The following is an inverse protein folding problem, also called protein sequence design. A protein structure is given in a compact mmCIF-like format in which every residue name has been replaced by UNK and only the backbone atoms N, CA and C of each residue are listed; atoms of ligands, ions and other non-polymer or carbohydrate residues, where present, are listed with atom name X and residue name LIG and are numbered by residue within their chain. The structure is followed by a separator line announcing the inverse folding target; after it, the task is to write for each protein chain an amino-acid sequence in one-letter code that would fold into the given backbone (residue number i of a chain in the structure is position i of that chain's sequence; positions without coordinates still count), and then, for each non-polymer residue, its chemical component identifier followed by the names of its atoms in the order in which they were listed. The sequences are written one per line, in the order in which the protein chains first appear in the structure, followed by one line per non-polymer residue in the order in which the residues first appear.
data_IF_807722505533
#
_entry.id   IF_807722505533
#
_cell.length_a   1.000
_cell.length_b   1.000
_cell.length_c   1.000
_cell.angle_alpha   90.00
_cell.angle_beta   90.00
_cell.angle_gamma   90.00
#
_symmetry.space_group_name_H-M   'P 1'
#
loop_
_entity.id
_entity.type
_entity.pdbx_description
1 polymer ?
#
# COMPACT_ATOMS: atom_id res chain seq x y z
N UNK A 1 42.21 -8.24 18.21
CA UNK A 1 41.75 -8.17 16.70
C UNK A 1 40.20 -8.79 17.06
N UNK A 2 39.31 -7.97 16.26
CA UNK A 2 37.60 -8.64 16.86
C UNK A 2 37.57 -9.53 15.96
N UNK A 3 37.00 -10.90 16.82
CA UNK A 3 36.55 -12.53 15.70
C UNK A 3 35.21 -11.87 15.30
N UNK A 4 34.94 -11.30 13.57
CA UNK A 4 33.88 -11.56 13.49
C UNK A 4 34.00 -13.03 11.94
N UNK A 5 32.63 -14.12 12.23
CA UNK A 5 32.95 -15.19 11.04
C UNK A 5 32.72 -14.15 10.29
N UNK A 6 33.72 -14.61 9.14
CA UNK A 6 34.19 -14.20 7.53
C UNK A 6 32.93 -14.99 6.79
N UNK A 7 31.91 -14.63 6.29
CA UNK A 7 31.42 -15.39 5.53
C UNK A 7 29.83 -15.29 5.56
N UNK A 8 28.74 -14.95 4.53
CA UNK A 8 27.47 -14.48 4.60
C UNK A 8 26.89 -13.58 4.79
N UNK A 9 27.23 -12.38 4.13
CA UNK A 9 26.87 -10.98 4.28
C UNK A 9 26.03 -10.44 3.00
N UNK A 10 26.13 -11.27 1.99
CA UNK A 10 24.94 -10.60 1.14
C UNK A 10 23.51 -10.09 1.67
N UNK A 11 23.25 -9.34 1.61
CA UNK A 11 22.12 -8.15 1.74
C UNK A 11 21.41 -7.97 0.24
N UNK A 12 20.70 -9.41 -0.06
CA UNK A 12 19.72 -9.27 -0.96
C UNK A 12 18.53 -8.58 -0.86
N UNK A 13 18.44 -7.16 -0.91
CA UNK A 13 17.22 -6.42 -0.79
C UNK A 13 16.34 -6.05 -1.68
N UNK A 14 14.39 -6.27 -1.58
CA UNK A 14 14.15 -5.73 -3.00
C UNK A 14 12.96 -4.66 -2.13
N UNK A 15 13.43 -3.56 -2.67
CA UNK A 15 12.17 -2.60 -2.59
C UNK A 15 10.83 -2.57 -3.04
N UNK A 16 10.48 -1.84 -2.53
CA UNK A 16 8.73 -2.00 -3.34
C UNK A 16 7.89 -0.62 -2.38
N UNK A 17 7.60 -0.21 -3.45
CA UNK A 17 6.28 1.10 -3.14
C UNK A 17 5.00 0.66 -2.65
N UNK A 18 4.46 1.16 -1.27
CA UNK A 18 3.22 0.47 -0.85
C UNK A 18 2.37 0.86 -2.44
N UNK A 19 1.72 -0.68 -2.56
CA UNK A 19 0.46 0.21 -4.02
C UNK A 19 1.02 -0.23 -4.98
N UNK A 20 2.17 -0.52 -5.22
CA UNK A 20 3.11 -1.27 -6.43
C UNK A 20 2.64 -2.47 -7.02
N UNK A 21 1.71 -2.80 -8.04
CA UNK A 21 1.04 -4.01 -8.22
C UNK A 21 2.49 -4.96 -8.94
N UNK A 22 3.41 -4.34 -9.78
CA UNK A 22 4.77 -5.44 -9.77
C UNK A 22 5.33 -6.76 -9.16
N UNK A 23 5.42 -6.01 -7.61
CA UNK A 23 5.66 -6.94 -6.68
C UNK A 23 4.69 -8.29 -6.63
N UNK A 24 3.43 -8.08 -7.47
CA UNK A 24 2.34 -9.24 -7.31
C UNK A 24 1.95 -9.42 -9.03
N UNK A 25 3.01 -9.35 -9.70
CA UNK A 25 2.66 -9.39 -11.28
C UNK A 25 2.79 -10.75 -11.51
N UNK A 26 2.11 -11.78 -10.82
CA UNK A 26 0.85 -13.03 -11.56
C UNK A 26 -0.17 -12.53 -12.26
N UNK A 27 0.12 -13.57 -13.51
CA UNK A 27 -1.29 -13.19 -14.84
C UNK A 27 -2.32 -13.05 -14.39
N UNK A 28 -3.17 -13.88 -13.13
CA UNK A 28 -4.02 -14.12 -12.62
C UNK A 28 -4.30 -13.03 -11.40
N UNK A 29 -3.48 -12.18 -11.07
CA UNK A 29 -3.37 -11.43 -10.18
C UNK A 29 -3.41 -9.84 -10.81
N UNK A 30 -3.17 -9.79 -12.38
CA UNK A 30 -2.98 -7.97 -13.06
C UNK A 30 -4.58 -8.41 -13.60
N UNK A 31 -4.94 -9.45 -14.29
CA UNK A 31 -5.99 -10.41 -14.19
C UNK A 31 -7.69 -9.32 -13.62
N UNK A 32 -7.10 -10.01 -12.05
CA UNK A 32 -8.45 -9.69 -11.20
C UNK A 32 -8.18 -8.26 -10.74
N UNK A 33 -6.71 -7.51 -10.63
CA UNK A 33 -7.07 -6.37 -10.51
C UNK A 33 -7.62 -5.38 -11.46
N UNK A 34 -7.45 -5.60 -12.98
CA UNK A 34 -8.06 -5.16 -14.08
C UNK A 34 -9.49 -5.63 -13.67
N UNK A 35 -10.21 -6.27 -13.52
CA UNK A 35 -11.32 -6.66 -13.31
C UNK A 35 -12.16 -5.32 -12.16
N UNK A 36 -11.13 -5.78 -11.30
CA UNK A 36 -11.96 -5.07 -9.91
C UNK A 36 -11.56 -3.23 -10.08
N UNK A 37 -10.85 -2.68 -10.82
CA UNK A 37 -10.99 -1.60 -11.67
C UNK A 37 -11.88 -0.91 -12.14
N UNK A 38 -12.16 -2.04 -12.48
CA UNK A 38 -13.53 -2.37 -13.85
C UNK A 38 -14.88 -2.12 -13.24
N UNK A 39 -14.69 -2.98 -11.94
CA UNK A 39 -15.99 -3.16 -11.14
C UNK A 39 -16.68 -2.08 -10.97
N UNK A 40 -17.89 -1.64 -10.67
CA UNK A 40 -18.88 -0.87 -10.54
C UNK A 40 -17.98 0.10 -8.57
N UNK A 41 -18.44 0.78 -8.55
CA UNK A 41 -17.67 1.45 -6.90
C UNK A 41 -18.95 0.88 -5.82
N UNK A 42 -18.70 -0.21 -5.11
CA UNK A 42 -19.20 -0.07 -4.15
C UNK A 42 -20.51 0.79 -3.48
N UNK A 43 -21.68 -0.09 -3.80
CA UNK A 43 -22.93 1.51 -3.85
C UNK A 43 -22.84 0.52 -1.86
N UNK A 44 -23.14 1.35 -1.28
CA UNK A 44 -23.41 1.74 -0.13
C UNK A 44 -24.76 2.02 0.35
N UNK A 45 -25.15 0.26 0.81
CA UNK A 45 -26.64 0.69 1.18
C UNK A 45 -27.37 1.52 1.60
N UNK A 46 -27.88 2.91 0.92
CA UNK A 46 -28.98 3.22 1.62
C UNK A 46 -30.33 2.69 1.06
N UNK A 47 -30.54 2.61 2.27
CA UNK A 47 -32.44 2.33 2.08
C UNK A 47 -33.11 3.26 1.11
N UNK A 48 -33.92 2.53 0.08
CA UNK A 48 -34.46 3.60 -0.64
C UNK A 48 -35.49 4.20 0.23
N UNK A 49 -35.39 5.88 0.68
CA UNK A 49 -36.03 6.25 1.19
C UNK A 49 -36.96 6.95 0.38
N UNK A 50 -38.00 7.02 0.07
CA UNK A 50 -39.34 7.89 -1.34
C UNK A 50 -38.46 9.07 -1.23
N UNK A 51 -38.38 9.60 -2.75
CA UNK A 51 -37.44 10.88 -2.64
C UNK A 51 -38.58 12.13 -2.26
N UNK A 52 -37.96 12.93 -1.55
CA UNK A 52 -38.39 14.23 -1.29
C UNK A 52 -37.98 15.22 -1.96
N UNK A 53 -38.43 15.75 -2.96
CA UNK A 53 -37.42 16.87 -3.73
C UNK A 53 -37.36 17.94 -2.73
N UNK A 54 -35.58 18.37 -2.56
CA UNK A 54 -35.61 20.03 -2.92
C UNK A 54 -33.76 20.19 -2.60
N UNK A 55 -33.37 20.80 -4.52
CA UNK A 55 -32.41 21.52 -4.32
C UNK A 55 -31.38 20.93 -3.89
N UNK A 56 -30.26 21.30 -4.79
CA UNK A 56 -29.21 21.03 -5.10
C UNK A 56 -28.66 22.01 -4.72
N UNK A 57 -27.35 21.65 -3.58
CA UNK A 57 -25.77 22.89 -3.49
C UNK A 57 -25.63 22.27 -2.00
N UNK A 58 -24.72 21.68 -1.86
CA UNK A 58 -23.34 20.82 -0.72
C UNK A 58 -23.00 19.29 -1.02
N UNK A 59 -22.79 19.33 -2.55
CA UNK A 59 -22.10 17.78 -2.47
C UNK A 59 -20.58 17.89 -2.50
N UNK A 60 -20.11 18.06 -1.26
CA UNK A 60 -18.45 17.77 -0.86
C UNK A 60 -17.97 17.89 0.25
N UNK A 61 -18.50 18.32 1.32
CA UNK A 61 -18.22 17.90 2.72
C UNK A 61 -19.17 16.72 3.57
N UNK A 62 -19.76 15.84 3.23
CA UNK A 62 -20.54 14.95 3.70
C UNK A 62 -19.94 13.53 3.73
N UNK A 63 -19.17 13.28 3.17
CA UNK A 63 -18.40 11.80 2.82
C UNK A 63 -18.16 11.69 3.95
N UNK A 64 -17.19 12.15 4.27
CA UNK A 64 -16.31 12.27 5.63
C UNK A 64 -17.35 12.13 6.82
N UNK A 65 -18.43 11.94 6.91
CA UNK A 65 -19.20 11.89 8.60
C UNK A 65 -20.64 11.17 8.76
N UNK A 66 -20.55 10.46 7.73
CA UNK A 66 -21.38 9.21 7.31
C UNK A 66 -20.99 7.64 7.78
N UNK A 67 -19.37 7.88 8.54
CA UNK A 67 -19.62 5.67 8.46
C UNK A 67 -20.55 6.29 10.23
N UNK A 68 -21.38 6.31 10.32
CA UNK A 68 -21.87 5.06 11.10
C UNK A 68 -22.65 3.89 11.04
N UNK A 69 -21.53 3.05 10.61
CA UNK A 69 -22.40 1.63 11.40
C UNK A 69 -23.26 0.86 10.81
N UNK A 70 -23.62 0.66 9.26
CA UNK A 70 -24.51 -0.42 8.91
C UNK A 70 -23.13 -1.34 9.21
N UNK A 71 -23.29 -2.79 9.81
CA UNK A 71 -22.07 -3.72 9.85
C UNK A 71 -22.22 -4.68 8.88
N UNK A 72 -22.19 -4.29 7.36
CA UNK A 72 -22.09 -5.14 6.55
C UNK A 72 -20.70 -5.58 6.79
N UNK A 73 -20.20 -7.06 5.74
CA UNK A 73 -19.24 -7.41 5.83
C UNK A 73 -18.13 -6.15 4.93
N UNK A 74 -16.97 -5.69 5.38
CA UNK A 74 -16.36 -4.66 4.60
C UNK A 74 -16.26 -5.39 3.23
N UNK A 75 -16.40 -4.84 1.82
CA UNK A 75 -16.31 -5.26 0.39
C UNK A 75 -14.90 -6.26 0.58
N UNK A 76 -14.88 -7.37 0.13
CA UNK A 76 -13.94 -8.28 0.24
C UNK A 76 -13.43 -8.86 -1.50
N UNK A 77 -12.63 -8.31 -1.36
CA UNK A 77 -12.21 -9.08 -3.15
C UNK A 77 -11.15 -10.07 -2.56
N UNK A 78 -11.35 -11.36 -3.53
CA UNK A 78 -11.04 -12.37 -3.73
C UNK A 78 -9.46 -12.15 -4.48
N UNK A 79 -8.36 -12.34 -3.30
CA UNK A 79 -6.99 -12.10 -4.16
C UNK A 79 -6.23 -13.68 -4.35
N UNK A 80 -5.99 -13.23 -5.70
CA UNK A 80 -5.71 -14.75 -6.63
C UNK A 80 -4.18 -15.19 -5.83
N UNK A 81 -4.20 -16.71 -5.92
CA UNK A 81 -2.73 -17.33 -4.80
C UNK A 81 -1.66 -16.44 -5.82
N UNK A 82 -0.77 -15.82 -4.89
CA UNK A 82 0.54 -15.98 -5.18
C UNK A 82 1.78 -16.95 -6.08
N UNK A 83 1.70 -16.93 -7.40
CA UNK A 83 2.81 -18.32 -7.57
C UNK A 83 4.17 -18.10 -7.59
N UNK A 84 4.52 -16.47 -7.44
CA UNK A 84 5.88 -16.74 -7.72
C UNK A 84 6.12 -15.66 -6.23
N UNK A 85 7.13 -15.21 -5.90
CA UNK A 85 8.15 -15.23 -4.71
C UNK A 85 9.06 -13.90 -5.18
N UNK A 86 8.71 -12.63 -4.41
CA UNK A 86 10.26 -11.49 -4.51
C UNK A 86 11.22 -12.16 -3.88
N UNK A 87 12.28 -11.97 -4.76
CA UNK A 87 13.67 -12.67 -4.01
C UNK A 87 14.27 -11.53 -2.84
N UNK A 88 14.87 -11.96 -2.04
CA UNK A 88 15.67 -11.50 -0.77
C UNK A 88 14.77 -10.52 0.14
N UNK A 89 15.43 -10.24 0.72
CA UNK A 89 14.68 -8.86 2.16
C UNK A 89 13.39 -8.26 1.12
N UNK A 90 12.45 -7.97 1.60
CA UNK A 90 11.31 -7.01 1.57
C UNK A 90 11.31 -5.86 1.93
N UNK A 91 11.28 -4.62 1.49
CA UNK A 91 11.52 -3.49 1.87
C UNK A 91 10.46 -2.08 1.35
N UNK A 92 9.29 -2.03 2.09
CA UNK A 92 8.10 -1.59 1.64
C UNK A 92 8.24 -0.28 2.26
N UNK A 93 7.96 0.49 1.37
CA UNK A 93 8.91 2.00 1.00
C UNK A 93 7.25 2.95 1.31
N UNK A 94 6.23 2.94 2.32
CA UNK A 94 5.17 3.93 2.77
C UNK A 94 5.26 5.12 3.00
N UNK A 95 3.99 5.88 2.82
CA UNK A 95 3.76 7.11 3.52
C UNK A 95 3.57 6.57 4.72
N UNK A 96 4.63 7.88 5.54
CA UNK A 96 3.47 7.69 7.27
C UNK A 96 1.99 8.21 7.67
N UNK A 97 1.01 7.77 8.35
CA UNK A 97 0.08 7.32 8.44
C UNK A 97 -0.54 8.72 9.71
N UNK A 98 0.26 9.73 10.32
CA UNK A 98 -0.13 10.71 10.95
C UNK A 98 -0.26 9.97 12.74
N UNK A 99 1.76 9.92 12.84
CA UNK A 99 1.93 9.82 14.60
C UNK A 99 2.70 10.92 14.67
N UNK A 100 3.50 11.24 13.82
CA UNK A 100 4.39 12.37 14.31
C UNK A 100 3.63 13.65 12.84
N UNK A 101 3.84 14.75 12.64
CA UNK A 101 3.79 15.90 12.07
C UNK A 101 4.34 16.34 11.39
N UNK A 102 5.09 15.40 10.60
CA UNK A 102 5.87 15.12 9.20
C UNK A 102 5.24 14.63 8.23
N UNK A 103 4.84 15.17 6.84
CA UNK A 103 4.95 14.25 6.12
C UNK A 103 6.24 13.51 5.69
N UNK A 104 6.08 12.32 5.56
CA UNK A 104 7.39 11.39 5.35
C UNK A 104 7.49 10.00 4.71
N UNK A 105 8.35 9.60 4.34
CA UNK A 105 8.29 7.85 3.90
C UNK A 105 8.69 7.33 4.50
N UNK A 106 8.40 6.36 4.82
CA UNK A 106 8.91 5.24 6.00
C UNK A 106 9.33 3.55 5.06
N UNK A 107 10.51 3.54 5.62
CA UNK A 107 10.47 2.00 5.16
C UNK A 107 10.41 0.89 6.25
N UNK A 108 9.58 0.11 5.64
CA UNK A 108 9.11 -1.33 6.64
C UNK A 108 9.88 -2.65 5.91
N UNK A 109 10.73 -3.36 6.86
CA UNK A 109 10.58 -4.82 6.49
C UNK A 109 9.39 -5.62 7.04
N UNK A 110 9.07 -6.87 5.44
CA UNK A 110 8.26 -6.61 5.43
C UNK A 110 8.44 -8.33 4.69
N UNK A 111 7.41 -9.80 4.95
CA UNK A 111 7.62 -11.35 4.32
C UNK A 111 7.27 -11.05 3.15
N UNK A 112 7.15 -12.06 2.90
CA UNK A 112 6.52 -12.54 1.00
C UNK A 112 4.66 -12.56 1.25
N UNK A 113 5.02 -13.63 2.27
CA UNK A 113 3.71 -13.50 3.09
C UNK A 113 2.80 -13.01 3.07
N UNK A 114 2.83 -11.90 3.79
CA UNK A 114 2.15 -10.82 3.74
C UNK A 114 1.84 -9.77 2.73
N UNK A 115 2.69 -9.94 1.72
CA UNK A 115 2.33 -9.34 0.24
C UNK A 115 1.11 -10.42 -0.38
N UNK A 116 1.21 -11.41 -0.27
CA UNK A 116 0.09 -12.71 -0.95
C UNK A 116 -1.39 -11.89 -1.00
N UNK A 117 -1.39 -11.57 0.12
CA UNK A 117 -3.09 -11.44 0.58
C UNK A 117 -3.25 -9.93 0.44
N UNK A 118 -2.84 -8.91 0.02
CA UNK A 118 -2.77 -7.57 -0.29
C UNK A 118 -2.60 -7.98 -1.61
N UNK A 119 -4.09 -6.36 -1.80
CA UNK A 119 -4.55 -5.82 -3.05
C UNK A 119 -3.59 -4.72 -3.27
N UNK A 120 -2.26 -4.77 -4.24
CA UNK A 120 -1.64 -3.31 -4.77
C UNK A 120 -2.18 -2.90 -6.41
N UNK A 121 -2.81 -1.54 -6.62
CA UNK A 121 -3.18 -1.52 -7.28
C UNK A 121 -2.97 -0.45 -8.13
N UNK A 122 -1.81 0.59 -7.54
CA UNK A 122 -1.89 1.91 -8.19
C UNK A 122 -0.08 1.97 -9.27
N UNK A 123 -0.64 1.81 -10.75
CA UNK A 123 0.29 1.40 -11.86
C UNK A 123 1.49 2.92 -11.77
N UNK A 124 0.75 4.10 -10.78
CA UNK A 124 1.73 5.09 -10.55
C UNK A 124 2.64 4.60 -9.52
N UNK A 125 2.33 3.86 -9.05
CA UNK A 125 3.08 3.14 -7.38
C UNK A 125 4.68 2.75 -7.81
N UNK A 126 4.63 1.95 -9.37
CA UNK A 126 6.04 1.37 -10.07
C UNK A 126 6.32 2.56 -10.43
N UNK A 127 6.46 3.90 -10.70
CA UNK A 127 7.17 4.86 -11.24
C UNK A 127 8.44 4.80 -11.07
N UNK A 128 9.50 4.99 -11.41
CA UNK A 128 10.97 4.57 -11.21
C UNK A 128 11.59 6.23 -10.88
N UNK A 129 11.10 7.17 -10.81
CA UNK A 129 11.17 8.24 -10.81
C UNK A 129 10.41 8.68 -9.26
N UNK A 130 9.51 7.96 -8.40
CA UNK A 130 8.58 8.00 -7.66
C UNK A 130 9.34 6.95 -6.47
N UNK A 131 10.12 5.49 -6.90
CA UNK A 131 10.90 5.02 -6.34
C UNK A 131 12.44 5.60 -5.65
N UNK A 132 13.39 6.27 -7.14
CA UNK A 132 13.96 7.22 -6.55
C UNK A 132 13.97 7.96 -5.85
N UNK A 133 13.13 9.20 -5.84
CA UNK A 133 12.94 10.14 -4.92
C UNK A 133 12.32 9.49 -3.44
N UNK A 134 11.66 8.29 -2.99
CA UNK A 134 11.27 7.53 -2.15
C UNK A 134 12.90 6.93 -1.52
N UNK A 135 13.42 6.15 -1.81
CA UNK A 135 14.86 6.12 -2.05
C UNK A 135 15.50 7.12 -0.85
N UNK A 136 15.75 7.92 -2.07
CA UNK A 136 17.02 9.64 -1.59
C UNK A 136 16.38 9.74 -0.87
N UNK A 137 15.20 10.05 -0.18
CA UNK A 137 14.52 10.67 1.24
C UNK A 137 14.80 9.94 2.21
N UNK A 138 15.03 8.46 1.70
CA UNK A 138 15.28 7.44 3.21
C UNK A 138 16.39 7.47 3.76
N UNK A 139 18.06 7.26 2.51
CA UNK A 139 19.06 7.78 2.33
C UNK A 139 19.78 8.74 3.43
N UNK A 140 19.20 9.75 3.06
CA UNK A 140 19.32 11.28 3.11
C UNK A 140 18.91 11.15 4.93
N UNK A 141 17.99 10.93 5.31
CA UNK A 141 17.35 10.70 6.33
C UNK A 141 18.09 9.91 7.69
N UNK A 142 18.47 8.95 6.99
CA UNK A 142 19.49 7.72 7.70
C UNK A 142 20.59 8.10 7.75
N UNK A 143 21.15 9.41 6.62
CA UNK A 143 22.74 9.74 7.41
C UNK A 143 22.73 10.87 7.84
N UNK A 144 21.11 11.85 7.93
CA UNK A 144 21.11 13.20 9.02
C UNK A 144 20.69 12.43 10.39
N UNK A 145 20.34 10.70 10.80
CA UNK A 145 20.31 10.62 11.93
C UNK A 145 19.21 10.56 12.50
N UNK A 146 17.99 10.95 11.40
CA UNK A 146 16.91 10.96 11.98
C UNK A 146 16.31 9.47 12.31
N UNK A 147 16.29 9.16 13.24
CA UNK A 147 15.58 7.94 14.12
C UNK A 147 14.15 7.42 13.52
N UNK A 148 14.38 6.90 12.18
CA UNK A 148 13.43 6.36 11.08
C UNK A 148 13.40 4.76 10.68
N UNK A 149 14.60 4.47 11.06
CA UNK A 149 14.95 3.17 10.56
C UNK A 149 15.02 1.83 11.53
N UNK A 150 13.81 1.05 12.18
CA UNK A 150 14.32 0.19 13.07
C UNK A 150 15.38 -0.91 12.75
N UNK A 151 15.72 -1.12 13.69
CA UNK A 151 16.71 -2.77 13.49
C UNK A 151 16.64 -3.70 12.84
#
# INVERSE_FOLDING_TARGET
KPHSKRGDKSLFLSFANEGDPIVRADKEYVFSLAKLLAAPAPTCALRPTKPKNNLAKKASQAVLNSVKTTRGPAPHWPVPPATLSNAGRMVLMREKTQSDNSPGVEAIMTTDEQLRDVVFGDPAMHMMSLYRHRVEKLAFAAMLGDEAVPP
#
